data_IF_194680473086
#
_entry.id   IF_194680473086
#
_cell.length_a   1.000
_cell.length_b   1.000
_cell.length_c   1.000
_cell.angle_alpha   90.00
_cell.angle_beta   90.00
_cell.angle_gamma   90.00
#
_symmetry.space_group_name_H-M   'P 1'
#
loop_
_entity.id
_entity.type
_entity.pdbx_description
1 polymer ?
#
# COMPACT_ATOMS: atom_id res chain seq x y z
N UNK A 1 5.23 26.23 17.79
CA UNK A 1 3.39 27.41 18.18
C UNK A 1 3.79 28.73 18.52
N UNK A 2 4.32 29.24 19.69
CA UNK A 2 5.00 29.85 20.23
C UNK A 2 5.87 30.97 19.63
N UNK A 3 6.03 31.16 18.47
CA UNK A 3 6.87 32.24 17.90
C UNK A 3 5.81 32.91 17.73
N UNK A 4 4.56 33.09 17.37
CA UNK A 4 4.09 34.44 16.92
C UNK A 4 3.89 35.30 18.45
N UNK A 5 3.62 34.99 19.33
CA UNK A 5 3.87 35.21 20.56
C UNK A 5 4.94 36.36 21.08
N UNK A 6 4.96 37.64 21.84
CA UNK A 6 5.68 38.66 22.08
C UNK A 6 6.90 38.28 22.79
N UNK A 7 8.20 39.12 22.18
CA UNK A 7 9.28 38.67 22.82
C UNK A 7 9.29 38.46 24.43
N UNK A 8 8.76 39.56 24.41
CA UNK A 8 8.71 39.93 26.00
C UNK A 8 7.63 38.65 27.11
N UNK A 9 6.96 38.00 26.13
CA UNK A 9 6.16 36.81 26.49
C UNK A 9 7.03 35.65 26.21
N UNK A 10 7.65 35.75 25.24
CA UNK A 10 8.88 34.67 25.39
C UNK A 10 9.69 34.23 26.08
N UNK A 11 10.72 35.57 26.40
CA UNK A 11 11.42 35.78 27.46
C UNK A 11 10.93 35.08 29.08
N UNK A 12 10.12 35.63 29.41
CA UNK A 12 8.73 34.93 30.44
C UNK A 12 8.88 33.84 30.72
N UNK A 13 8.10 32.88 29.49
CA UNK A 13 7.83 31.57 29.11
C UNK A 13 9.58 30.84 29.55
N UNK A 14 10.71 31.34 28.73
CA UNK A 14 11.60 30.24 28.99
C UNK A 14 12.21 30.68 30.06
N UNK A 15 12.25 32.19 30.77
CA UNK A 15 12.87 32.44 32.10
C UNK A 15 12.27 31.38 33.65
N UNK A 16 11.11 31.69 33.24
CA UNK A 16 10.12 31.03 34.86
C UNK A 16 9.37 29.98 34.52
N UNK A 17 9.40 29.62 32.77
CA UNK A 17 8.70 28.15 33.41
C UNK A 17 7.08 28.16 33.11
N UNK A 18 6.36 29.34 32.92
CA UNK A 18 5.18 29.75 33.56
C UNK A 18 5.20 30.74 32.35
N UNK A 19 3.38 30.49 32.22
CA UNK A 19 2.78 31.34 30.92
C UNK A 19 2.48 33.29 31.77
N UNK A 20 2.86 33.29 31.55
CA UNK A 20 2.42 35.02 32.17
C UNK A 20 0.87 35.78 31.83
N UNK A 21 0.33 36.47 32.55
CA UNK A 21 -0.85 37.63 32.20
C UNK A 21 -0.66 37.69 31.05
N UNK A 22 -1.84 37.62 29.80
CA UNK A 22 -1.72 38.57 29.27
C UNK A 22 -1.82 39.17 29.04
N UNK A 23 -1.11 40.22 28.29
CA UNK A 23 -1.17 42.12 27.58
C UNK A 23 -1.92 42.04 26.60
N UNK A 24 -2.54 43.36 26.25
CA UNK A 24 -2.74 43.92 25.18
C UNK A 24 -2.14 44.13 24.10
N UNK A 25 -0.88 44.65 24.41
CA UNK A 25 0.19 45.12 23.84
C UNK A 25 1.14 44.35 23.16
N UNK A 26 0.81 42.52 23.89
CA UNK A 26 1.80 41.36 23.45
C UNK A 26 0.23 40.79 22.46
N UNK A 27 -0.61 41.15 22.65
CA UNK A 27 -1.58 40.58 21.51
C UNK A 27 -1.63 41.38 20.61
N UNK A 28 -1.06 42.54 20.32
CA UNK A 28 -1.48 43.38 19.21
C UNK A 28 0.01 42.99 18.39
N UNK A 29 1.14 42.52 18.95
CA UNK A 29 2.39 41.54 17.97
C UNK A 29 1.36 40.20 17.67
N UNK A 30 1.02 39.73 18.15
CA UNK A 30 0.77 37.98 18.13
C UNK A 30 -0.16 38.53 16.50
N UNK A 31 -0.99 40.01 16.76
CA UNK A 31 -2.17 39.92 15.58
C UNK A 31 -1.48 39.85 14.30
N UNK A 32 0.19 41.11 14.45
CA UNK A 32 0.04 41.62 13.34
C UNK A 32 1.34 40.45 12.99
N UNK A 33 1.84 39.22 13.70
CA UNK A 33 2.23 38.00 12.98
C UNK A 33 1.62 37.19 12.30
N UNK A 34 -0.44 37.69 12.77
CA UNK A 34 -1.31 36.92 12.25
C UNK A 34 -1.53 37.22 10.58
N UNK A 35 -1.85 38.48 10.77
CA UNK A 35 -2.03 39.58 9.51
C UNK A 35 -0.75 39.12 8.53
N UNK A 36 0.51 39.49 8.95
CA UNK A 36 1.42 38.71 7.87
C UNK A 36 1.67 37.57 7.38
N UNK A 37 1.20 36.80 7.92
CA UNK A 37 0.58 35.23 7.92
C UNK A 37 -0.54 34.88 6.83
N UNK A 38 -1.28 36.23 6.83
CA UNK A 38 -2.40 36.04 5.97
C UNK A 38 -2.29 36.85 4.92
N UNK A 39 -1.73 37.95 4.45
CA UNK A 39 -0.91 38.66 3.77
C UNK A 39 -0.07 37.88 2.62
N UNK A 40 1.41 37.55 3.45
CA UNK A 40 2.38 36.70 2.22
C UNK A 40 2.18 35.29 2.42
N UNK A 41 1.21 34.51 3.12
CA UNK A 41 1.20 33.10 3.07
C UNK A 41 2.69 32.39 3.55
N UNK A 42 3.11 33.41 4.44
CA UNK A 42 4.59 32.29 4.55
C UNK A 42 4.02 32.23 6.15
N UNK A 43 5.28 31.30 6.67
CA UNK A 43 5.28 31.48 8.13
C UNK A 43 5.79 32.77 8.60
N UNK A 44 5.86 33.47 9.97
CA UNK A 44 6.91 34.32 10.26
C UNK A 44 8.38 33.66 10.44
N UNK A 45 9.08 34.67 9.94
CA UNK A 45 10.67 34.68 9.58
C UNK A 45 11.06 33.07 9.18
N UNK A 46 10.38 32.73 7.75
CA UNK A 46 10.37 32.00 7.10
C UNK A 46 12.27 31.87 6.37
N UNK A 47 12.59 32.72 6.18
CA UNK A 47 13.78 33.39 5.66
C UNK A 47 14.76 32.81 6.50
N UNK A 48 14.51 32.49 7.39
CA UNK A 48 16.11 31.87 8.82
C UNK A 48 15.90 30.41 8.83
N UNK A 49 15.13 29.34 8.17
CA UNK A 49 15.06 28.38 8.14
C UNK A 49 15.70 27.51 9.16
N UNK A 50 15.49 28.26 10.53
CA UNK A 50 16.04 27.51 12.16
C UNK A 50 14.47 27.17 12.52
N UNK A 51 14.73 26.42 13.42
CA UNK A 51 13.68 25.16 14.29
C UNK A 51 13.21 26.24 14.49
N UNK A 52 11.45 26.32 15.49
CA UNK A 52 11.21 26.41 16.29
C UNK A 52 11.83 26.89 17.72
N UNK A 53 12.20 26.10 18.00
CA UNK A 53 13.28 26.14 19.48
C UNK A 53 14.10 27.25 19.47
N UNK A 54 14.95 27.03 18.03
CA UNK A 54 16.28 27.85 18.18
C UNK A 54 15.94 29.49 17.88
N UNK A 55 14.29 29.42 17.22
CA UNK A 55 14.02 31.10 17.28
C UNK A 55 13.40 31.56 18.48
N UNK A 56 12.69 30.78 18.81
CA UNK A 56 12.24 31.06 20.80
C UNK A 56 13.47 31.62 21.58
N UNK A 57 14.70 30.65 21.72
CA UNK A 57 15.89 30.42 22.17
C UNK A 57 16.26 32.28 21.61
N UNK A 58 16.38 32.16 20.73
CA UNK A 58 17.29 34.02 19.93
C UNK A 58 16.43 35.08 20.46
N UNK A 59 15.27 34.94 20.23
CA UNK A 59 14.01 35.87 20.26
C UNK A 59 13.97 36.14 22.35
N UNK A 60 14.45 35.13 23.43
CA UNK A 60 14.49 35.28 24.23
C UNK A 60 15.94 35.95 25.02
N UNK A 61 17.18 35.58 23.95
CA UNK A 61 18.06 35.88 24.32
C UNK A 61 18.91 37.10 23.73
N UNK A 62 17.80 38.06 23.56
CA UNK A 62 18.41 39.58 22.95
C UNK A 62 18.91 40.69 23.55
N UNK A 63 20.69 40.29 24.13
CA UNK A 63 21.26 41.38 25.25
C UNK A 63 21.20 42.42 23.64
N UNK A 64 21.43 43.91 24.92
CA UNK A 64 21.58 45.58 23.88
C UNK A 64 22.15 45.51 23.22
N UNK A 65 23.25 44.12 22.44
CA UNK A 65 24.00 44.47 21.54
C UNK A 65 24.17 43.61 20.03
N UNK A 66 22.73 42.41 20.10
CA UNK A 66 22.48 42.05 18.99
C UNK A 66 21.20 42.22 18.10
N UNK A 67 21.52 41.78 17.00
CA UNK A 67 20.33 43.11 15.76
C UNK A 67 18.60 42.31 16.24
N UNK A 68 18.04 43.01 16.54
CA UNK A 68 16.79 43.04 17.27
C UNK A 68 15.92 42.06 15.74
N UNK A 69 15.37 40.89 16.41
CA UNK A 69 14.51 40.04 15.17
C UNK A 69 13.37 40.26 14.48
N UNK A 70 13.36 40.45 13.34
CA UNK A 70 12.12 40.68 12.55
C UNK A 70 11.84 39.65 11.49
N UNK A 71 10.42 39.51 11.15
CA UNK A 71 10.20 39.14 10.01
C UNK A 71 10.63 40.03 8.68
N UNK A 72 11.31 39.70 7.64
CA UNK A 72 11.34 40.64 6.69
C UNK A 72 10.12 40.36 5.69
N UNK A 73 9.80 41.13 5.06
CA UNK A 73 8.96 41.21 3.90
C UNK A 73 9.27 40.34 2.76
N UNK A 74 8.73 39.54 2.05
CA UNK A 74 9.11 38.88 0.59
C UNK A 74 9.36 39.84 -0.23
N UNK A 75 10.72 40.15 -1.00
CA UNK A 75 10.27 41.28 -2.10
C UNK A 75 9.38 40.28 -2.86
N UNK A 76 8.12 41.25 -3.63
CA UNK A 76 7.62 40.80 -4.91
C UNK A 76 8.51 40.38 -6.22
N UNK A 77 8.57 39.38 -6.00
CA UNK A 77 9.79 38.66 -7.43
C UNK A 77 8.52 38.71 -8.77
N UNK A 78 7.33 39.07 -8.76
CA UNK A 78 6.25 38.77 -9.40
C UNK A 78 5.26 39.64 -9.57
N UNK A 79 5.22 40.90 -10.03
CA UNK A 79 4.97 41.66 -10.96
C UNK A 79 3.58 42.70 -10.35
N UNK A 80 2.99 42.08 -9.01
CA UNK A 80 2.09 42.26 -8.16
C UNK A 80 2.21 43.77 -7.36
N UNK A 81 1.35 44.48 -7.34
CA UNK A 81 1.37 46.44 -6.96
C UNK A 81 1.69 45.51 -5.55
N UNK A 82 2.75 46.13 -4.77
CA UNK A 82 3.37 45.98 -3.39
C UNK A 82 2.20 46.34 -2.65
N UNK A 83 2.08 45.86 -1.67
CA UNK A 83 1.25 46.12 -0.26
C UNK A 83 1.38 47.44 -0.37
N UNK A 84 -0.03 48.47 0.31
CA UNK A 84 0.23 49.84 0.96
C UNK A 84 1.36 50.05 1.37
N UNK A 85 2.74 51.12 1.27
CA UNK A 85 3.50 51.18 2.10
C UNK A 85 2.68 51.59 4.05
N UNK A 86 1.82 52.43 3.89
CA UNK A 86 1.16 52.41 5.21
C UNK A 86 0.93 51.16 5.88
N UNK A 87 0.53 50.05 5.43
CA UNK A 87 -0.10 48.68 5.57
C UNK A 87 1.25 48.02 6.34
N UNK A 88 2.38 47.91 5.76
CA UNK A 88 3.47 47.56 5.75
C UNK A 88 4.02 48.52 6.92
N UNK A 89 4.04 49.53 6.91
CA UNK A 89 4.92 50.32 8.04
C UNK A 89 3.93 50.43 9.34
N UNK A 90 2.38 50.00 9.35
CA UNK A 90 1.62 49.18 10.48
C UNK A 90 2.16 47.92 11.05
N UNK A 91 2.19 47.39 10.25
CA UNK A 91 2.85 45.47 10.59
C UNK A 91 4.13 46.23 11.12
N UNK A 92 5.07 46.76 10.93
CA UNK A 92 6.61 46.87 11.37
C UNK A 92 6.29 47.20 12.89
N UNK A 93 5.60 48.31 13.09
CA UNK A 93 4.77 49.03 14.08
C UNK A 93 4.44 47.65 15.23
N UNK A 94 3.86 46.93 14.88
CA UNK A 94 3.29 45.72 15.70
C UNK A 94 4.49 45.08 16.45
N UNK A 95 5.53 44.60 15.81
CA UNK A 95 6.11 44.57 16.06
C UNK A 95 7.72 44.60 16.66
N UNK A 96 7.35 46.11 17.45
CA UNK A 96 8.23 46.60 17.89
C UNK A 96 8.86 46.05 19.51
N UNK A 97 9.70 46.16 19.94
CA UNK A 97 10.22 45.57 21.03
C UNK A 97 9.78 46.11 22.01
N UNK A 98 9.95 47.21 22.44
CA UNK A 98 8.80 47.92 23.47
C UNK A 98 7.38 48.24 23.31
N UNK A 99 6.34 47.48 24.23
CA UNK A 99 5.07 46.73 23.96
C UNK A 99 4.71 48.53 24.24
N UNK A 100 4.97 49.48 24.69
CA UNK A 100 4.17 50.89 24.63
C UNK A 100 3.85 51.45 23.18
N UNK A 101 5.11 51.55 22.04
CA UNK A 101 5.39 51.89 20.97
C UNK A 101 4.24 51.17 20.01
N UNK A 102 3.61 50.18 20.15
CA UNK A 102 2.84 49.47 19.84
C UNK A 102 1.96 50.19 18.96
N UNK A 103 0.85 50.26 17.93
CA UNK A 103 0.08 50.75 18.07
C UNK A 103 -1.07 50.48 18.42
N UNK A 104 -2.68 51.36 19.07
CA UNK A 104 -3.96 50.40 19.90
C UNK A 104 -4.33 49.84 18.47
N UNK A 105 -4.78 48.82 18.84
CA UNK A 105 -6.10 47.75 18.41
C UNK A 105 -7.13 48.64 17.33
N UNK A 106 -7.33 50.15 17.82
CA UNK A 106 -8.56 51.08 16.66
C UNK A 106 -7.55 51.29 15.59
N UNK A 107 -5.97 52.42 15.87
CA UNK A 107 -5.17 52.22 14.37
C UNK A 107 -5.19 51.16 13.90
N UNK A 108 -4.84 49.99 14.10
CA UNK A 108 -4.40 48.47 13.44
C UNK A 108 -5.83 48.58 12.55
N UNK A 109 -6.92 48.38 13.33
CA UNK A 109 -8.70 48.05 12.26
C UNK A 109 -8.49 49.04 11.24
N UNK A 110 -8.26 50.41 11.43
CA UNK A 110 -8.60 51.55 10.70
C UNK A 110 -7.57 51.00 9.34
N UNK A 111 -6.16 50.87 9.73
CA UNK A 111 -5.61 50.96 8.86
C UNK A 111 -5.37 49.91 8.02
N UNK A 112 -5.84 48.45 8.69
CA UNK A 112 -6.47 47.55 8.00
C UNK A 112 -7.28 47.79 7.05
N UNK A 113 -8.72 48.56 7.54
CA UNK A 113 -9.79 48.43 6.88
C UNK A 113 -9.82 49.95 5.65
N UNK A 114 -8.68 50.85 5.84
CA UNK A 114 -8.34 51.58 4.78
C UNK A 114 -7.69 51.59 3.72
N UNK A 115 -7.19 50.26 3.85
CA UNK A 115 -5.80 49.53 2.66
C UNK A 115 -7.02 48.22 2.23
N UNK A 116 -7.44 48.05 3.11
CA UNK A 116 -8.01 46.51 2.42
C UNK A 116 -9.63 46.92 1.88
N UNK A 117 -10.17 47.99 2.43
CA UNK A 117 -11.35 48.24 1.67
C UNK A 117 -11.33 49.41 0.54
N UNK A 118 -10.58 48.90 -0.75
CA UNK A 118 -11.08 49.19 -1.70
C UNK A 118 -12.34 49.50 -2.43
N UNK A 119 -12.45 50.33 -2.80
CA UNK A 119 -14.37 50.83 -3.06
C UNK A 119 -14.78 49.96 -4.58
N UNK A 120 -14.48 48.48 -4.85
CA UNK A 120 -14.78 48.05 -5.75
C UNK A 120 -15.76 46.72 -5.34
N UNK A 121 -16.30 45.94 -5.83
CA UNK A 121 -16.99 44.87 -6.00
C UNK A 121 -16.12 43.74 -5.25
N UNK A 122 -16.16 43.44 -3.72
CA UNK A 122 -15.60 42.41 -3.30
C UNK A 122 -14.83 42.76 -2.46
N UNK A 123 -15.16 42.49 -1.04
CA UNK A 123 -13.89 42.97 -0.34
C UNK A 123 -13.18 41.58 -0.02
N UNK A 124 -11.67 41.94 -0.06
CA UNK A 124 -10.54 41.07 -0.11
C UNK A 124 -10.57 40.19 0.55
N UNK A 125 -11.55 40.05 1.73
CA UNK A 125 -11.64 38.98 3.06
C UNK A 125 -12.68 37.86 1.80
N UNK A 126 -13.43 38.33 0.91
CA UNK A 126 -14.58 37.52 -0.01
C UNK A 126 -13.62 36.62 -0.51
N UNK A 127 -12.50 37.86 -1.47
CA UNK A 127 -11.74 37.05 -2.32
C UNK A 127 -11.22 35.87 -1.75
N UNK A 128 -10.70 36.12 -0.39
CA UNK A 128 -9.43 34.96 0.51
C UNK A 128 -10.75 34.17 0.90
N UNK A 129 -12.08 33.89 0.62
CA UNK A 129 -13.35 33.01 1.40
C UNK A 129 -13.18 32.03 0.16
N UNK A 130 -13.13 33.20 -1.01
CA UNK A 130 -13.36 32.22 -2.56
C UNK A 130 -12.23 31.48 -2.79
N UNK A 131 -11.30 32.04 -2.03
CA UNK A 131 -10.12 31.22 -2.56
C UNK A 131 -9.60 30.25 -1.72
N UNK A 132 -9.87 30.35 -0.65
CA UNK A 132 -9.88 29.11 0.73
C UNK A 132 -10.90 28.06 -0.08
N UNK A 133 -11.77 28.15 -0.92
CA UNK A 133 -13.18 27.76 -0.93
C UNK A 133 -12.46 26.58 -1.74
N UNK A 134 -11.69 27.59 -3.13
CA UNK A 134 -11.74 26.69 -4.38
C UNK A 134 -9.94 25.59 -4.12
N UNK A 135 -9.06 26.32 -2.96
CA UNK A 135 -8.07 25.80 -2.47
C UNK A 135 -8.51 24.13 -1.60
N UNK A 136 -9.97 24.49 -0.65
CA UNK A 136 -10.13 22.95 0.11
C UNK A 136 -10.85 21.76 -0.64
N UNK A 137 -11.29 22.73 -1.91
CA UNK A 137 -12.06 21.73 -3.09
C UNK A 137 -11.29 21.23 -3.74
N UNK A 138 -9.96 21.82 -4.07
CA UNK A 138 -8.66 21.48 -4.95
C UNK A 138 -7.99 20.15 -3.74
N UNK A 139 -8.09 20.41 -2.42
CA UNK A 139 -7.25 19.79 -2.01
C UNK A 139 -8.11 18.36 -1.39
N UNK A 140 -9.45 18.40 -1.39
CA UNK A 140 -10.37 16.98 -1.24
C UNK A 140 -10.81 16.38 -2.36
N UNK A 141 -10.07 16.92 -3.85
CA UNK A 141 -10.04 16.33 -4.78
C UNK A 141 -9.01 15.70 -4.89
N UNK A 142 -7.65 16.20 -4.66
CA UNK A 142 -6.39 15.27 -4.79
C UNK A 142 -6.65 14.36 -3.53
N UNK A 143 -7.13 14.71 -2.10
CA UNK A 143 -7.12 13.60 -1.39
C UNK A 143 -7.81 12.38 -1.96
N UNK A 144 -9.21 12.41 -2.14
CA UNK A 144 -9.92 11.53 -3.29
C UNK A 144 -9.50 11.16 -3.98
N UNK A 145 -8.39 11.73 -5.09
CA UNK A 145 -7.71 10.64 -6.43
C UNK A 145 -6.68 9.93 -5.67
N UNK A 146 -5.85 10.53 -4.40
CA UNK A 146 -4.61 9.96 -4.05
C UNK A 146 -5.53 8.68 -2.98
N UNK A 147 -6.62 8.51 -2.15
CA UNK A 147 -7.22 7.62 -1.78
C UNK A 147 -7.90 6.50 -2.84
N UNK A 148 -8.38 6.68 -3.51
CA UNK A 148 -8.57 6.11 -4.91
C UNK A 148 -7.38 4.83 -5.52
N UNK A 149 -6.48 5.92 -5.87
CA UNK A 149 -4.85 5.03 -5.87
C UNK A 149 -4.90 4.27 -5.20
N UNK A 150 -4.92 4.61 -3.79
CA UNK A 150 -4.05 3.78 -2.93
C UNK A 150 -5.23 2.41 -2.67
N UNK A 151 -6.38 2.45 -2.91
CA UNK A 151 -7.26 1.70 -2.32
C UNK A 151 -7.14 0.42 -3.74
N UNK A 152 -7.27 1.15 -5.24
CA UNK A 152 -6.24 0.11 -6.05
C UNK A 152 -5.38 -1.12 -6.32
N UNK A 153 -4.47 0.39 -5.87
CA UNK A 153 -3.07 -0.52 -5.07
C UNK A 153 -3.45 -1.54 -4.22
N UNK A 154 -4.20 -1.37 -2.95
CA UNK A 154 -4.21 -2.28 -2.35
C UNK A 154 -4.70 -3.55 -2.88
N UNK A 155 -5.97 -3.21 -3.67
CA UNK A 155 -6.64 -4.50 -4.41
C UNK A 155 -5.51 -4.68 -5.31
N UNK A 156 -5.21 -4.55 -6.00
CA UNK A 156 -3.74 -5.63 -6.82
C UNK A 156 -2.80 -6.27 -5.77
N UNK A 157 -2.59 -5.68 -4.49
CA UNK A 157 -1.37 -6.53 -3.96
C UNK A 157 -2.08 -7.47 -3.35
N UNK A 158 -3.17 -7.18 -2.54
CA UNK A 158 -4.54 -8.50 -1.98
C UNK A 158 -4.96 -9.31 -3.13
N UNK A 159 -5.07 -9.24 -4.52
CA UNK A 159 -5.12 -10.14 -5.35
C UNK A 159 -3.75 -11.06 -5.66
N UNK A 160 -2.63 -10.75 -5.51
CA UNK A 160 -1.76 -11.03 -5.77
C UNK A 160 -1.00 -12.13 -4.49
N UNK A 161 -1.26 -11.33 -3.56
CA UNK A 161 -1.10 -12.40 -2.27
C UNK A 161 -1.93 -13.37 -2.08
N UNK A 162 -2.93 -13.30 -2.38
CA UNK A 162 -4.08 -14.37 -2.60
C UNK A 162 -3.95 -15.51 -3.54
N UNK A 163 -3.15 -15.18 -4.79
CA UNK A 163 -2.71 -15.66 -6.09
C UNK A 163 -1.08 -16.78 -5.45
N UNK A 164 -0.31 -16.19 -4.60
CA UNK A 164 0.34 -17.01 -4.26
C UNK A 164 0.22 -17.88 -2.88
N UNK A 165 -0.42 -17.27 -1.79
CA UNK A 165 -0.66 -18.03 -0.79
C UNK A 165 -1.95 -18.35 -0.27
N UNK A 166 -2.40 -19.39 0.42
CA UNK A 166 -3.95 -19.41 0.98
C UNK A 166 -4.28 -18.05 1.45
N UNK A 167 -5.29 -17.38 1.87
CA UNK A 167 -5.94 -16.81 2.21
C UNK A 167 -5.59 -16.63 3.52
N UNK A 168 -5.92 -17.69 4.22
CA UNK A 168 -5.58 -18.24 6.20
C UNK A 168 -4.36 -17.21 6.22
N UNK A 169 -3.30 -17.65 5.68
CA UNK A 169 -1.61 -17.48 5.82
C UNK A 169 -1.85 -16.25 5.21
N UNK A 170 -2.02 -15.07 3.96
CA UNK A 170 -2.45 -14.13 3.58
C UNK A 170 -2.66 -12.93 4.21
N UNK A 171 -3.70 -13.41 5.24
CA UNK A 171 -4.45 -12.36 6.60
C UNK A 171 -3.68 -12.57 7.52
N UNK A 172 -2.96 -13.51 7.74
CA UNK A 172 -1.82 -13.09 8.95
C UNK A 172 -0.81 -12.67 8.69
N UNK A 173 -0.32 -12.95 7.52
CA UNK A 173 0.98 -11.85 7.34
C UNK A 173 0.38 -10.31 6.73
N UNK A 174 -0.70 -9.95 6.77
CA UNK A 174 -1.32 -8.75 6.45
C UNK A 174 -1.29 -8.15 8.08
N UNK A 175 -1.20 -8.71 8.99
CA UNK A 175 -1.50 -8.12 10.79
C UNK A 175 -0.24 -8.24 11.34
N UNK A 176 0.89 -8.64 10.46
CA UNK A 176 2.15 -8.83 10.77
C UNK A 176 2.43 -9.98 11.84
N UNK A 177 1.69 -10.88 11.42
CA UNK A 177 1.97 -12.33 12.56
C UNK A 177 3.14 -12.92 11.78
N UNK A 178 3.83 -13.68 11.73
CA UNK A 178 5.02 -14.71 12.07
C UNK A 178 4.50 -16.08 11.90
N UNK A 179 4.56 -16.33 10.37
CA UNK A 179 3.97 -17.84 9.94
C UNK A 179 4.69 -18.82 10.81
N UNK A 180 3.95 -19.30 11.60
CA UNK A 180 5.15 -20.43 12.35
C UNK A 180 4.73 -22.15 11.77
N UNK A 181 5.26 -22.96 11.61
CA UNK A 181 5.72 -24.43 10.83
C UNK A 181 4.11 -25.22 11.79
N UNK A 182 3.61 -25.52 10.93
CA UNK A 182 2.63 -26.66 11.43
C UNK A 182 2.41 -27.55 11.19
N UNK A 183 1.87 -28.77 12.11
CA UNK A 183 2.45 -29.89 11.89
C UNK A 183 0.89 -30.45 11.91
N UNK A 184 0.49 -31.33 10.34
CA UNK A 184 -0.89 -31.19 10.09
C UNK A 184 -1.16 -33.05 9.95
N UNK A 185 -2.61 -33.50 10.81
CA UNK A 185 -2.11 -34.85 11.22
C UNK A 185 -2.62 -35.95 9.69
N UNK A 186 -3.13 -34.95 9.26
CA UNK A 186 -4.16 -35.93 7.60
C UNK A 186 -3.70 -34.56 6.57
N UNK A 187 -3.06 -34.98 5.88
CA UNK A 187 -2.81 -34.27 4.18
C UNK A 187 -2.79 -35.47 3.33
N UNK A 188 -3.27 -35.13 2.16
CA UNK A 188 -2.62 -35.73 0.65
C UNK A 188 -2.13 -34.97 -0.17
N UNK A 189 -0.77 -35.62 -0.56
CA UNK A 189 -0.18 -34.64 -1.66
C UNK A 189 -0.41 -35.01 -3.48
N UNK A 190 -0.43 -34.80 -3.96
CA UNK A 190 -0.37 -35.13 -5.72
C UNK A 190 0.70 -34.54 -5.67
N UNK A 191 1.37 -35.66 -6.78
CA UNK A 191 2.28 -34.71 -7.34
C UNK A 191 2.65 -35.18 -8.91
N UNK A 192 2.33 -34.39 -9.89
CA UNK A 192 2.18 -34.61 -11.50
C UNK A 192 3.40 -34.16 -11.93
N UNK A 193 3.90 -35.09 -12.80
CA UNK A 193 5.23 -35.01 -13.34
C UNK A 193 5.09 -35.04 -15.19
N UNK A 194 6.07 -34.32 -16.06
CA UNK A 194 5.48 -34.54 -17.50
C UNK A 194 6.79 -35.30 -17.99
N UNK A 195 6.86 -36.26 -18.87
CA UNK A 195 6.96 -37.32 -19.32
C UNK A 195 8.02 -36.98 -20.46
N UNK A 196 9.46 -36.71 -20.66
CA UNK A 196 10.11 -36.38 -21.74
C UNK A 196 10.25 -35.18 -21.77
N UNK A 197 9.91 -34.40 -20.76
CA UNK A 197 9.98 -32.72 -20.27
C UNK A 197 11.29 -32.67 -20.85
N UNK A 198 12.69 -33.10 -20.53
CA UNK A 198 14.09 -32.95 -20.96
C UNK A 198 14.03 -32.79 -22.34
N UNK A 199 13.55 -33.71 -23.21
CA UNK A 199 13.74 -33.93 -24.83
C UNK A 199 12.66 -33.11 -25.17
N UNK A 200 11.52 -32.43 -24.62
CA UNK A 200 10.62 -31.72 -25.61
C UNK A 200 11.84 -29.88 -25.15
N UNK A 201 12.24 -29.84 -24.01
CA UNK A 201 12.42 -28.74 -23.57
C UNK A 201 13.82 -28.61 -24.39
N UNK A 202 14.99 -29.46 -24.64
CA UNK A 202 15.94 -29.47 -25.90
C UNK A 202 15.39 -28.61 -27.12
N UNK A 203 14.45 -29.21 -27.56
CA UNK A 203 14.47 -29.19 -29.28
C UNK A 203 13.01 -28.32 -29.30
N UNK A 204 12.45 -27.15 -28.32
CA UNK A 204 11.82 -26.45 -28.56
C UNK A 204 12.31 -25.31 -28.01
N UNK A 205 11.62 -23.85 -28.13
CA UNK A 205 12.34 -22.27 -27.97
C UNK A 205 11.74 -21.88 -26.50
N UNK A 206 12.19 -21.41 -26.01
CA UNK A 206 12.04 -20.88 -24.57
C UNK A 206 10.41 -20.63 -24.47
N UNK A 207 10.24 -19.64 -25.41
CA UNK A 207 9.11 -19.09 -25.26
C UNK A 207 8.20 -20.36 -25.35
N UNK A 208 8.09 -21.78 -26.45
CA UNK A 208 7.08 -22.33 -26.32
C UNK A 208 7.16 -22.81 -25.57
N UNK A 209 8.15 -23.37 -25.24
CA UNK A 209 8.08 -24.23 -23.42
C UNK A 209 7.53 -23.31 -22.28
N UNK A 210 7.41 -22.11 -22.58
CA UNK A 210 7.09 -21.79 -21.24
C UNK A 210 5.12 -21.31 -21.53
N UNK A 211 4.79 -20.96 -22.83
CA UNK A 211 3.61 -21.34 -23.52
C UNK A 211 2.75 -22.73 -22.87
N UNK A 212 3.27 -23.23 -23.40
CA UNK A 212 3.02 -24.62 -22.94
C UNK A 212 2.90 -24.91 -21.65
N UNK A 213 3.70 -24.82 -20.71
CA UNK A 213 3.59 -25.06 -19.37
C UNK A 213 2.36 -24.16 -18.89
N UNK A 214 2.15 -22.82 -19.19
CA UNK A 214 1.25 -21.94 -18.71
C UNK A 214 -0.04 -22.53 -19.43
N UNK A 215 -0.28 -22.71 -20.40
CA UNK A 215 -2.00 -23.30 -20.74
C UNK A 215 -2.29 -24.38 -20.09
N UNK A 216 -1.39 -25.22 -19.99
CA UNK A 216 -1.37 -26.31 -19.30
C UNK A 216 -1.65 -26.35 -17.09
N UNK A 217 -0.69 -25.70 -16.82
CA UNK A 217 -0.95 -25.20 -15.48
C UNK A 217 -2.20 -24.31 -15.34
N UNK A 218 -2.77 -23.23 -16.32
CA UNK A 218 -3.72 -23.08 -16.26
C UNK A 218 -4.76 -23.81 -16.56
N UNK A 219 -5.37 -24.89 -17.09
CA UNK A 219 -5.93 -25.62 -16.74
C UNK A 219 -5.90 -26.40 -15.97
N UNK A 220 -4.56 -26.79 -14.87
CA UNK A 220 -4.70 -27.47 -13.47
C UNK A 220 -5.24 -26.64 -12.63
N UNK A 221 -5.04 -25.28 -12.40
CA UNK A 221 -5.42 -23.98 -11.55
C UNK A 221 -7.09 -24.25 -11.95
N UNK A 222 -7.90 -24.05 -12.80
CA UNK A 222 -9.08 -23.93 -12.85
C UNK A 222 -9.96 -25.05 -12.53
N UNK A 223 -9.37 -26.61 -12.53
CA UNK A 223 -9.67 -27.82 -11.75
C UNK A 223 -9.71 -27.30 -10.51
N UNK A 224 -8.43 -27.12 -9.55
CA UNK A 224 -8.02 -26.84 -8.49
C UNK A 224 -8.99 -25.67 -7.54
N UNK A 225 -9.31 -25.10 -8.34
CA UNK A 225 -10.09 -23.77 -7.68
C UNK A 225 -11.50 -24.14 -7.64
N UNK A 226 -11.99 -25.19 -7.83
CA UNK A 226 -13.11 -25.62 -7.31
C UNK A 226 -12.89 -26.69 -6.52
N UNK A 227 -12.08 -27.24 -6.04
CA UNK A 227 -11.68 -27.58 -4.70
C UNK A 227 -11.20 -27.58 -3.86
N UNK A 228 -11.04 -28.01 -2.60
CA UNK A 228 -10.21 -27.46 -1.08
C UNK A 228 -8.58 -28.58 -1.42
N UNK A 229 -8.13 -27.88 -2.35
CA UNK A 229 -6.53 -28.07 -2.59
C UNK A 229 -6.13 -27.31 -2.69
N UNK A 230 -4.67 -27.15 -2.44
CA UNK A 230 -3.71 -25.46 -2.51
C UNK A 230 -2.57 -26.13 -2.98
N UNK A 231 -1.74 -25.46 -3.94
CA UNK A 231 -0.75 -25.64 -4.82
C UNK A 231 0.17 -25.03 -3.72
N UNK A 232 1.19 -25.98 -4.11
CA UNK A 232 2.57 -25.83 -3.15
C UNK A 232 3.63 -24.84 -4.04
N UNK A 233 4.25 -25.46 -4.59
CA UNK A 233 5.51 -24.67 -5.56
C UNK A 233 5.27 -25.74 -6.92
N UNK A 234 5.68 -24.95 -8.02
CA UNK A 234 6.03 -25.80 -9.16
C UNK A 234 7.35 -26.08 -9.01
N UNK A 235 8.13 -27.24 -9.20
CA UNK A 235 9.27 -27.43 -9.79
C UNK A 235 9.57 -27.70 -11.33
N UNK A 236 10.11 -26.46 -12.11
CA UNK A 236 10.24 -26.93 -13.22
C UNK A 236 8.67 -27.51 -13.80
N UNK A 237 8.60 -28.88 -14.68
CA UNK A 237 7.44 -29.69 -15.07
C UNK A 237 6.76 -30.14 -13.88
N UNK A 238 7.12 -30.43 -12.94
CA UNK A 238 6.91 -30.93 -11.75
C UNK A 238 5.25 -30.09 -11.36
N UNK A 239 4.01 -30.35 -11.35
CA UNK A 239 3.53 -29.73 -10.48
C UNK A 239 2.92 -30.32 -8.81
N UNK A 240 2.86 -29.44 -8.07
CA UNK A 240 2.16 -30.46 -7.18
C UNK A 240 1.33 -29.36 -6.06
N UNK A 241 0.19 -30.18 -5.62
CA UNK A 241 -1.11 -30.11 -4.68
C UNK A 241 -1.11 -30.75 -3.69
N UNK A 242 -1.64 -30.35 -2.44
CA UNK A 242 -2.00 -30.73 -1.26
C UNK A 242 -3.25 -30.18 -0.86
N UNK A 243 -4.20 -31.29 -0.20
CA UNK A 243 -5.34 -31.21 0.27
C UNK A 243 -5.47 -31.75 1.85
N UNK A 244 -6.12 -31.13 2.71
CA UNK A 244 -6.01 -31.06 4.01
C UNK A 244 -4.86 -30.07 4.80
N UNK A 245 -4.62 -29.25 3.81
CA UNK A 245 -3.42 -27.78 4.37
C UNK A 245 -3.79 -26.63 3.77
N UNK A 246 -3.51 -25.39 3.96
CA UNK A 246 -3.63 -24.94 5.68
C UNK A 246 -4.62 -25.47 6.40
N UNK A 247 -5.92 -25.71 5.84
CA UNK A 247 -7.08 -26.25 6.96
C UNK A 247 -7.31 -27.23 6.65
N UNK A 248 -7.37 -28.55 8.00
CA UNK A 248 -7.67 -29.68 8.44
C UNK A 248 -8.88 -29.71 7.66
N UNK A 249 -9.54 -30.73 6.60
CA UNK A 249 -10.65 -31.51 6.75
C UNK A 249 -11.09 -32.85 6.74
N UNK A 250 -10.80 -33.45 7.59
CA UNK A 250 -10.68 -34.86 8.52
C UNK A 250 -10.12 -35.81 7.23
N UNK A 251 -11.14 -36.85 6.61
CA UNK A 251 -10.81 -37.66 5.51
C UNK A 251 -11.01 -37.06 4.41
N UNK A 252 -11.60 -35.93 4.03
CA UNK A 252 -12.29 -35.70 2.81
C UNK A 252 -10.88 -35.05 2.07
N UNK A 253 -9.39 -35.01 2.41
CA UNK A 253 -8.27 -34.81 1.36
C UNK A 253 -7.94 -35.62 0.74
N UNK A 254 -8.48 -36.96 0.89
CA UNK A 254 -8.08 -37.99 -0.30
C UNK A 254 -9.10 -38.08 -1.29
N UNK A 255 -10.31 -37.90 -1.18
CA UNK A 255 -11.49 -37.97 -2.14
C UNK A 255 -11.14 -36.49 -2.71
N UNK A 256 -10.97 -35.73 -2.28
CA UNK A 256 -10.82 -33.86 -3.19
C UNK A 256 -9.47 -34.12 -4.16
N UNK A 257 -8.19 -34.72 -3.99
CA UNK A 257 -7.05 -35.34 -4.72
C UNK A 257 -7.65 -36.70 -6.01
N UNK A 258 -8.36 -37.04 -4.99
CA UNK A 258 -8.76 -38.59 -6.17
C UNK A 258 -9.52 -37.69 -6.92
N UNK A 259 -10.90 -37.00 -6.79
CA UNK A 259 -11.33 -36.06 -7.84
C UNK A 259 -10.69 -34.84 -9.02
N UNK A 260 -9.83 -34.26 -8.27
CA UNK A 260 -8.77 -33.51 -8.68
C UNK A 260 -7.88 -34.39 -9.86
N UNK A 261 -7.52 -35.37 -9.58
CA UNK A 261 -6.51 -36.52 -10.74
C UNK A 261 -7.34 -36.92 -11.31
N UNK A 262 -8.85 -37.30 -11.14
CA UNK A 262 -9.64 -37.65 -12.27
C UNK A 262 -9.72 -36.54 -13.54
N UNK A 263 -10.36 -35.31 -12.64
CA UNK A 263 -10.36 -34.24 -13.76
C UNK A 263 -9.09 -33.80 -14.72
N UNK A 264 -7.72 -33.73 -13.65
CA UNK A 264 -6.64 -33.37 -14.44
C UNK A 264 -6.60 -34.47 -15.32
N UNK A 265 -6.91 -35.75 -14.98
CA UNK A 265 -6.68 -36.73 -16.48
C UNK A 265 -7.77 -36.39 -17.48
N UNK A 266 -8.77 -36.19 -17.26
CA UNK A 266 -9.83 -36.25 -18.21
C UNK A 266 -9.77 -34.25 -18.77
N UNK A 267 -8.89 -33.71 -18.55
CA UNK A 267 -8.15 -32.37 -19.01
C UNK A 267 -7.23 -32.60 -20.20
N UNK A 268 -6.28 -33.52 -19.59
CA UNK A 268 -4.80 -33.56 -20.21
C UNK A 268 -5.32 -34.72 -21.59
N UNK A 269 -5.97 -35.78 -21.11
CA UNK A 269 -7.05 -36.34 -22.55
C UNK A 269 -7.14 -35.68 -23.40
N UNK A 270 -8.29 -34.12 -23.07
CA UNK A 270 -8.56 -33.74 -24.23
C UNK A 270 -7.87 -32.45 -24.69
N UNK A 271 -6.42 -32.35 -24.07
CA UNK A 271 -5.25 -31.50 -24.06
C UNK A 271 -4.62 -32.34 -25.28
N UNK A 272 -5.17 -31.54 -26.27
CA UNK A 272 -3.93 -32.28 -27.60
C UNK A 272 -3.23 -30.90 -27.80
N UNK A 273 -1.74 -32.07 -27.28
CA UNK A 273 -0.72 -31.28 -28.39
C UNK A 273 -0.59 -31.06 -29.36
N UNK A 274 -0.74 -29.71 -29.99
CA UNK A 274 -0.36 -29.33 -31.28
C UNK A 274 0.32 -29.78 -32.12
N UNK A 275 1.61 -30.51 -31.54
CA UNK A 275 2.62 -31.04 -32.42
C UNK A 275 2.37 -32.69 -31.97
N UNK A 276 2.09 -33.50 -31.60
CA UNK A 276 1.89 -34.95 -31.36
C UNK A 276 0.78 -35.77 -30.32
N UNK A 277 -0.39 -36.47 -31.29
CA UNK A 277 -1.83 -36.67 -30.18
C UNK A 277 -2.05 -38.39 -29.62
N UNK A 278 -0.67 -39.24 -29.67
CA UNK A 278 -0.79 -40.17 -28.91
C UNK A 278 -0.07 -40.42 -27.46
N UNK A 279 0.05 -39.78 -26.66
CA UNK A 279 0.52 -39.97 -25.01
C UNK A 279 -0.82 -39.81 -24.49
N UNK A 280 -0.90 -41.08 -23.40
CA UNK A 280 -1.65 -41.69 -22.76
C UNK A 280 -0.80 -41.37 -21.13
N UNK A 281 -1.96 -40.79 -20.12
CA UNK A 281 -1.66 -40.60 -18.83
C UNK A 281 -1.31 -42.24 -18.00
N UNK A 282 -0.54 -41.94 -16.81
CA UNK A 282 -0.25 -42.87 -16.07
C UNK A 282 -0.45 -42.68 -14.97
N UNK A 283 -0.25 -43.77 -13.41
CA UNK A 283 -0.75 -43.81 -12.28
C UNK A 283 0.37 -44.86 -11.42
N UNK A 284 0.84 -44.39 -10.49
CA UNK A 284 1.36 -45.14 -9.56
C UNK A 284 1.27 -46.08 -8.77
N UNK A 285 1.60 -47.12 -8.19
CA UNK A 285 1.07 -48.21 -7.13
C UNK A 285 0.21 -47.81 -6.18
N UNK A 286 0.60 -46.79 -5.62
CA UNK A 286 -0.18 -45.85 -3.89
C UNK A 286 -1.49 -45.53 -5.15
N UNK A 287 -1.57 -45.21 -5.89
CA UNK A 287 -2.69 -44.28 -6.41
C UNK A 287 -3.94 -45.62 -6.98
N UNK A 288 -3.40 -46.70 -7.70
CA UNK A 288 -3.81 -47.59 -7.89
C UNK A 288 -4.63 -48.79 -6.93
N UNK A 289 -3.91 -48.68 -5.76
CA UNK A 289 -4.06 -49.86 -5.03
C UNK A 289 -5.52 -48.97 -4.21
N UNK A 290 -5.43 -47.21 -4.38
CA UNK A 290 -7.00 -46.88 -3.67
C UNK A 290 -7.55 -46.85 -4.52
N UNK A 291 -7.78 -46.74 -5.98
CA UNK A 291 -8.47 -47.08 -6.61
C UNK A 291 -9.10 -48.12 -6.71
N UNK A 292 -8.46 -49.49 -6.56
CA UNK A 292 -8.76 -50.22 -6.31
C UNK A 292 -9.93 -51.14 -5.16
N UNK A 293 -9.28 -50.08 -4.15
CA UNK A 293 -9.91 -50.31 -2.77
C UNK A 293 -11.30 -49.56 -2.89
N UNK A 294 -11.38 -48.58 -3.11
CA UNK A 294 -12.21 -47.32 -2.92
C UNK A 294 -13.15 -46.74 -4.32
N UNK A 295 -12.83 -47.55 -5.23
CA UNK A 295 -13.24 -46.98 -6.89
C UNK A 295 -13.45 -47.92 -7.79
N UNK A 296 -14.29 -49.17 -7.14
CA UNK A 296 -14.32 -50.34 -8.53
C UNK A 296 -14.71 -50.20 -9.94
N UNK A 297 -15.00 -49.14 -10.16
CA UNK A 297 -15.54 -48.68 -11.49
C UNK A 297 -14.52 -48.34 -12.74
N UNK A 298 -13.33 -48.26 -12.14
CA UNK A 298 -12.18 -47.86 -12.84
C UNK A 298 -11.60 -48.91 -13.32
N UNK A 299 -10.91 -49.36 -14.36
CA UNK A 299 -10.17 -50.40 -15.10
C UNK A 299 -8.66 -49.69 -15.05
N UNK A 300 -7.24 -50.79 -14.70
CA UNK A 300 -6.42 -50.35 -14.50
C UNK A 300 -5.46 -51.61 -15.02
N UNK A 301 -4.52 -51.45 -15.90
CA UNK A 301 -3.78 -52.79 -16.86
C UNK A 301 -2.44 -52.28 -16.09
N UNK A 302 -1.60 -53.48 -15.69
CA UNK A 302 -0.53 -53.24 -14.89
C UNK A 302 0.50 -53.12 -15.93
N UNK A 303 1.71 -52.49 -15.73
CA UNK A 303 2.68 -52.24 -16.65
C UNK A 303 4.07 -52.83 -16.50
N UNK A 304 4.25 -52.72 -15.14
CA UNK A 304 5.53 -52.95 -14.52
C UNK A 304 6.54 -52.28 -13.80
N UNK A 305 7.42 -52.24 -13.50
CA UNK A 305 8.55 -51.47 -12.44
C UNK A 305 9.41 -50.16 -13.34
N UNK A 306 9.20 -49.29 -12.62
CA UNK A 306 9.43 -47.91 -13.60
C UNK A 306 10.20 -47.08 -12.31
N UNK A 307 11.35 -46.94 -12.90
CA UNK A 307 11.73 -45.60 -11.56
C UNK A 307 11.13 -44.52 -12.03
N UNK A 308 11.02 -43.64 -10.98
CA UNK A 308 9.60 -42.86 -10.28
C UNK A 308 11.18 -41.52 -9.66
N UNK A 309 11.11 -40.64 -10.08
CA UNK A 309 12.32 -39.90 -9.61
C UNK A 309 11.76 -39.51 -7.99
N UNK A 310 12.95 -39.83 -6.81
CA UNK A 310 12.61 -39.35 -5.68
C UNK A 310 11.79 -40.60 -4.72
N UNK A 311 11.78 -41.79 -5.52
CA UNK A 311 10.87 -43.02 -4.64
C UNK A 311 11.38 -44.28 -5.50
N UNK A 312 12.46 -44.19 -6.14
CA UNK A 312 13.50 -45.28 -6.61
C UNK A 312 11.92 -46.17 -7.38
N UNK A 313 12.59 -47.54 -7.60
CA UNK A 313 11.46 -48.84 -8.65
C UNK A 313 10.26 -48.91 -8.03
N UNK A 314 9.37 -48.27 -8.49
CA UNK A 314 7.61 -48.28 -8.27
C UNK A 314 6.95 -49.13 -9.55
N UNK A 315 6.01 -50.01 -8.82
CA UNK A 315 5.40 -50.82 -9.54
C UNK A 315 4.22 -49.86 -10.61
N UNK A 316 4.30 -49.54 -11.38
CA UNK A 316 3.11 -48.57 -12.41
C UNK A 316 2.33 -49.33 -13.30
N UNK A 317 1.08 -48.64 -13.41
CA UNK A 317 -0.44 -48.97 -14.10
C UNK A 317 -0.59 -47.98 -15.11
N UNK A 318 -1.43 -48.31 -16.36
CA UNK A 318 -2.08 -47.75 -16.77
C UNK A 318 -3.84 -47.05 -16.32
N UNK A 319 -4.38 -46.39 -16.59
CA UNK A 319 -5.83 -46.28 -15.94
C UNK A 319 -6.58 -46.43 -17.08
N UNK A 320 -6.76 -47.05 -18.01
CA UNK A 320 -7.56 -47.21 -19.28
C UNK A 320 -9.09 -46.51 -19.15
N UNK A 321 -9.75 -46.57 -18.37
CA UNK A 321 -10.97 -45.74 -18.14
C UNK A 321 -12.51 -46.27 -17.21
N UNK A 322 -13.43 -45.68 -17.26
CA UNK A 322 -14.34 -46.46 -16.12
C UNK A 322 -15.02 -47.14 -16.83
N UNK A 323 -15.41 -48.30 -16.32
CA UNK A 323 -16.17 -49.30 -16.89
C UNK A 323 -17.40 -49.00 -16.83
N UNK A 324 -18.01 -48.61 -18.10
CA UNK A 324 -19.95 -48.10 -17.85
C UNK A 324 -20.22 -49.19 -17.16
N UNK A 325 -21.28 -48.91 -16.34
CA UNK A 325 -21.98 -49.88 -15.80
C UNK A 325 -23.21 -50.36 -16.47
N UNK A 326 -22.93 -51.65 -16.86
CA UNK A 326 -24.51 -52.34 -17.85
C UNK A 326 -25.76 -52.61 -17.05
#
# INVERSE_FOLDING_TARGET
EYVQQAPEIIREIVIAGAIPPGNQNSDIYALGMVIYQILFRVTPFHERGKSTEKLMEMLAMTNDDDQLIRPSFPSSNSGEEGFNLQLLSCLEACWLEIPEMRPNIKKVRTMVNSNLRSKGKGSLVDQMMKMMEEYTTNLEALVRDRTAMLEEAQKQADRLLNNMLPRTIAEDLKIGKPVLPQLYACATVLFSDIRGFTRISSTSTPLQIVTFLNDMFSGFDAIIAKHDAYKVETIGDAYMIVSGVPTENGNYHVQHIADIALKMRTFVSNFKLAHRPEEIMMISEQAHNLIKCFFTQFSCIERGKIEVKGKGECMTYFLEGKLSRK
#
